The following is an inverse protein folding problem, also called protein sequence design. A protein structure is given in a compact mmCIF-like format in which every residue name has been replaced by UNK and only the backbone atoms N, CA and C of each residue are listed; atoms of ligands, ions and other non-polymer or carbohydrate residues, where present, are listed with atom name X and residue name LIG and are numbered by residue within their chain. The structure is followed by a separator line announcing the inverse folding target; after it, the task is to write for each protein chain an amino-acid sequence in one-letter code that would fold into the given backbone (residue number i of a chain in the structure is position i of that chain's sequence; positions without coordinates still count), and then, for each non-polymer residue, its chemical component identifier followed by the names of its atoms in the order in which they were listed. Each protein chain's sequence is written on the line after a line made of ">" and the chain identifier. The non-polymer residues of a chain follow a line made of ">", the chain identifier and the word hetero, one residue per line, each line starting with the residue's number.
data_IF_713219726823
#
_entry.id   IF_713219726823
#
_cell.length_a   1.000
_cell.length_b   1.000
_cell.length_c   1.000
_cell.angle_alpha   90.00
_cell.angle_beta   90.00
_cell.angle_gamma   90.00
#
_symmetry.space_group_name_H-M   'P 1'
#
loop_
_entity.id
_entity.type
_entity.pdbx_description
1 polymer ?
#
# COMPACT_ATOMS: atom_id res chain seq x y z
N UNK A 1 8.89 -3.99 -14.30
CA UNK A 1 9.20 -3.68 -12.70
C UNK A 1 8.13 -3.35 -12.15
N UNK A 2 8.03 -4.00 -10.67
CA UNK A 2 6.93 -3.56 -9.83
C UNK A 2 7.57 -2.12 -9.07
N UNK A 3 7.34 -0.88 -9.46
CA UNK A 3 7.78 -0.01 -8.41
C UNK A 3 7.45 0.45 -6.85
N UNK A 4 8.24 0.47 -6.53
CA UNK A 4 8.12 1.21 -4.95
C UNK A 4 7.26 2.39 -4.61
N UNK A 5 7.51 2.93 -5.49
CA UNK A 5 7.27 4.22 -5.73
C UNK A 5 6.12 5.44 -6.25
N UNK A 6 5.40 6.09 -6.35
CA UNK A 6 4.48 6.46 -7.37
C UNK A 6 5.32 7.48 -8.16
N UNK A 7 5.05 7.78 -9.51
CA UNK A 7 5.49 8.80 -10.23
C UNK A 7 4.97 9.93 -9.80
N UNK A 8 5.46 11.54 -10.65
CA UNK A 8 4.83 12.25 -10.43
C UNK A 8 3.30 12.57 -11.08
N UNK A 9 3.29 11.86 -12.55
CA UNK A 9 1.80 11.80 -13.41
C UNK A 9 0.81 10.75 -12.06
N UNK A 10 1.39 9.82 -11.87
CA UNK A 10 0.31 8.63 -10.48
C UNK A 10 -0.31 9.79 -9.43
N UNK A 11 1.21 10.40 -8.92
CA UNK A 11 0.16 11.54 -7.98
C UNK A 11 -0.77 12.77 -8.45
N UNK A 12 -0.57 13.35 -9.49
CA UNK A 12 -0.97 14.32 -9.76
C UNK A 12 -2.95 13.45 -10.94
N UNK A 13 -2.22 12.24 -11.08
CA UNK A 13 -3.60 11.68 -11.24
C UNK A 13 -5.05 11.84 -9.92
N UNK A 14 -4.39 11.44 -8.97
CA UNK A 14 -4.72 10.87 -7.41
C UNK A 14 -5.42 12.40 -7.51
N UNK A 15 -4.66 13.42 -7.09
CA UNK A 15 -4.86 14.85 -6.75
C UNK A 15 -6.19 15.68 -7.82
N UNK A 16 -6.43 15.47 -8.99
CA UNK A 16 -7.30 15.51 -9.91
C UNK A 16 -9.08 15.17 -9.17
N UNK A 17 -8.90 14.21 -8.94
CA UNK A 17 -10.43 13.97 -7.65
C UNK A 17 -10.63 15.36 -7.10
N UNK A 18 -12.32 15.01 -6.62
CA UNK A 18 -12.85 15.77 -5.07
C UNK A 18 -11.84 15.69 -3.57
N UNK A 19 -11.23 16.81 -3.56
CA UNK A 19 -10.19 16.77 -2.27
C UNK A 19 -10.74 16.00 -1.12
N UNK A 20 -12.19 16.02 -0.72
CA UNK A 20 -12.94 16.36 0.71
C UNK A 20 -13.93 14.97 0.36
N UNK A 21 -13.32 14.26 -0.60
CA UNK A 21 -14.32 12.86 -0.66
C UNK A 21 -13.01 11.58 -0.48
N UNK A 22 -13.61 10.30 0.59
CA UNK A 22 -13.45 9.02 0.84
C UNK A 22 -12.59 8.70 -0.74
N UNK A 23 -11.45 8.02 -0.26
CA UNK A 23 -10.69 7.46 -1.47
C UNK A 23 -10.01 5.97 -0.84
N UNK A 24 -10.18 5.13 -2.04
CA UNK A 24 -9.76 3.96 -1.74
C UNK A 24 -8.11 3.35 -2.19
N UNK A 25 -7.52 3.31 -1.67
CA UNK A 25 -5.75 2.52 -2.73
C UNK A 25 -6.00 1.15 -2.51
N UNK A 26 -6.08 0.54 -4.08
CA UNK A 26 -5.87 -0.94 -4.06
C UNK A 26 -4.28 -1.05 -4.21
N UNK A 27 -3.62 -1.89 -3.24
CA UNK A 27 -2.64 -1.73 -3.25
C UNK A 27 -2.39 -3.83 -3.59
N UNK A 28 -1.45 -3.85 -4.86
CA UNK A 28 -0.93 -5.32 -5.01
C UNK A 28 0.51 -5.52 -4.73
N UNK A 29 0.89 -6.98 -4.05
CA UNK A 29 1.87 -6.73 -3.44
C UNK A 29 2.46 -8.32 -4.01
N UNK A 30 3.89 -7.30 -4.19
CA UNK A 30 4.88 -8.76 -4.81
C UNK A 30 6.30 -8.74 -3.65
N UNK A 31 6.23 -9.67 -3.26
CA UNK A 31 7.49 -10.02 -2.11
C UNK A 31 9.04 -10.51 -3.03
N UNK A 32 9.81 -10.22 -2.27
CA UNK A 32 10.74 -10.79 -2.46
C UNK A 32 10.79 -11.75 -1.77
N UNK A 33 11.75 -13.06 -2.04
CA UNK A 33 12.27 -14.55 -1.32
C UNK A 33 13.17 -14.38 -0.03
N UNK A 34 14.07 -13.02 0.14
CA UNK A 34 14.24 -12.12 0.99
C UNK A 34 14.38 -11.07 1.29
N UNK A 35 14.20 -10.46 2.41
CA UNK A 35 14.55 -8.92 2.89
C UNK A 35 15.87 -8.27 2.16
N UNK A 36 15.92 -7.34 2.46
CA UNK A 36 17.19 -6.69 2.59
C UNK A 36 16.80 -5.43 4.14
N UNK A 37 18.11 -5.24 3.96
CA UNK A 37 17.99 -3.97 4.98
C UNK A 37 16.98 -3.03 4.87
N UNK A 38 16.19 -2.75 6.35
CA UNK A 38 17.06 -3.25 7.19
C UNK A 38 16.74 -4.62 8.01
N UNK A 39 15.64 -5.48 7.63
CA UNK A 39 15.40 -6.54 7.72
C UNK A 39 16.36 -7.60 7.21
N UNK A 40 17.05 -7.79 7.11
CA UNK A 40 18.03 -9.05 6.51
C UNK A 40 18.01 -9.93 7.35
N UNK A 41 17.14 -11.69 6.51
CA UNK A 41 17.37 -12.47 7.53
C UNK A 41 15.90 -13.04 7.32
N UNK A 42 15.10 -11.84 7.18
CA UNK A 42 13.23 -12.21 6.78
C UNK A 42 12.88 -12.46 5.37
N UNK A 43 11.91 -13.41 4.85
CA UNK A 43 11.45 -13.56 4.36
C UNK A 43 10.73 -11.31 3.67
N UNK A 44 10.55 -11.33 2.17
CA UNK A 44 9.65 -9.93 1.86
C UNK A 44 8.24 -10.32 2.06
N UNK A 45 7.48 -11.54 2.73
CA UNK A 45 6.26 -11.54 2.85
C UNK A 45 6.49 -11.06 4.97
N UNK A 46 7.11 -11.80 5.45
CA UNK A 46 7.39 -11.57 6.81
C UNK A 46 8.21 -9.85 7.32
N UNK A 47 8.95 -9.25 6.75
CA UNK A 47 9.03 -8.16 6.58
C UNK A 47 7.51 -7.38 6.10
N UNK A 48 7.34 -7.17 5.30
CA UNK A 48 6.06 -6.78 4.96
C UNK A 48 4.58 -7.03 6.06
N UNK A 49 4.90 -8.01 6.68
CA UNK A 49 4.01 -8.24 7.91
C UNK A 49 4.26 -7.13 9.46
N UNK A 50 5.77 -7.34 9.75
CA UNK A 50 6.08 -6.42 10.34
C UNK A 50 5.47 -4.56 10.14
N UNK A 51 5.90 -4.72 9.00
CA UNK A 51 5.44 -3.27 8.70
C UNK A 51 3.75 -3.02 8.74
N UNK A 52 3.20 -3.80 8.23
CA UNK A 52 1.70 -3.50 8.00
C UNK A 52 0.81 -3.52 9.85
N UNK A 53 1.90 -4.36 10.51
CA UNK A 53 1.43 -3.98 11.66
C UNK A 53 1.38 -2.87 12.67
N UNK A 54 2.04 -2.41 12.17
CA UNK A 54 2.87 -0.51 12.63
C UNK A 54 1.80 0.28 12.35
N UNK A 55 1.68 -0.15 10.71
CA UNK A 55 1.05 1.05 10.00
C UNK A 55 -0.18 0.49 10.09
N UNK A 56 -0.76 -0.53 10.27
CA UNK A 56 -2.65 -0.24 10.43
C UNK A 56 -3.07 0.24 11.50
N UNK A 57 -2.39 0.50 12.78
CA UNK A 57 -2.44 1.64 14.10
C UNK A 57 -2.23 2.95 13.62
N UNK A 58 -1.11 3.13 12.84
CA UNK A 58 -1.29 4.48 12.60
C UNK A 58 -2.01 4.95 11.40
N UNK A 59 -2.32 4.82 10.70
CA UNK A 59 -2.98 5.11 9.07
C UNK A 59 -4.97 5.02 10.10
N UNK A 60 -5.32 4.09 11.03
CA UNK A 60 -6.16 4.35 11.37
C UNK A 60 -6.23 5.45 12.59
N UNK A 61 -5.11 6.37 13.47
CA UNK A 61 -5.05 7.19 14.01
C UNK A 61 -5.29 8.34 12.95
N UNK A 62 -5.27 8.64 12.27
CA UNK A 62 -5.38 9.74 11.15
C UNK A 62 -7.01 9.36 10.01
N UNK A 63 -7.66 8.23 10.52
CA UNK A 63 -8.91 8.41 10.12
C UNK A 63 -9.18 7.58 9.00
N UNK A 64 -7.87 6.58 8.51
CA UNK A 64 -7.85 5.85 7.41
C UNK A 64 -8.57 4.15 8.09
N UNK A 65 -8.55 3.22 7.69
CA UNK A 65 -8.83 1.82 7.93
C UNK A 65 -8.31 1.11 6.69
N UNK A 66 -8.26 -0.20 7.09
CA UNK A 66 -7.75 -1.39 6.25
C UNK A 66 -9.49 -2.27 6.10
N UNK A 67 -10.01 -1.84 4.72
CA UNK A 67 -11.36 -3.14 4.14
C UNK A 67 -11.17 -3.70 3.96
N UNK A 68 -9.85 -4.61 3.84
CA UNK A 68 -9.77 -5.54 3.29
C UNK A 68 -8.14 -6.40 3.02
N UNK A 69 -7.63 -7.44 3.31
CA UNK A 69 -6.10 -7.84 3.00
C UNK A 69 -6.37 -9.26 2.37
N UNK A 70 -5.77 -9.95 1.87
CA UNK A 70 -5.68 -11.60 1.71
C UNK A 70 -4.42 -11.72 0.71
N UNK A 71 -4.64 -12.95 0.28
CA UNK A 71 -3.20 -13.72 -0.62
C UNK A 71 -4.18 -13.61 -1.80
N UNK A 72 -3.42 -13.46 -3.40
CA UNK A 72 -3.61 -13.79 -4.22
C UNK A 72 -3.75 -15.30 -4.56
N UNK A 73 -5.20 -15.74 -5.27
CA UNK A 73 -4.64 -17.22 -5.24
C UNK A 73 -4.63 -17.36 -7.22
N UNK A 74 -5.53 -16.92 -7.62
CA UNK A 74 -5.27 -17.14 -9.14
C UNK A 74 -6.21 -15.64 -9.95
N UNK A 75 -5.98 -15.13 -10.87
CA UNK A 75 -7.08 -14.04 -11.98
C UNK A 75 -7.01 -15.11 -13.00
N UNK A 76 -8.57 -14.51 -12.69
CA UNK A 76 -9.51 -15.23 -13.80
C UNK A 76 -9.69 -14.00 -15.07
N UNK A 77 -9.91 -13.04 -14.96
CA UNK A 77 -9.88 -12.10 -16.19
C UNK A 77 -8.87 -11.08 -15.76
N UNK A 78 -8.64 -10.42 -16.56
CA UNK A 78 -8.12 -9.03 -16.60
C UNK A 78 -6.26 -9.63 -16.74
N UNK A 79 -5.99 -8.51 -17.29
CA UNK A 79 -4.22 -9.04 -17.41
C UNK A 79 -3.18 -8.23 -16.01
N UNK A 80 -2.15 -8.47 -15.85
CA UNK A 80 -1.54 -7.56 -14.78
C UNK A 80 -1.62 -7.67 -13.28
N UNK A 81 -2.10 -8.50 -13.08
CA UNK A 81 -2.34 -9.13 -11.52
C UNK A 81 -0.89 -10.26 -11.18
N UNK A 82 -0.56 -10.60 -12.67
CA UNK A 82 0.52 -11.69 -12.43
C UNK A 82 1.59 -11.66 -11.47
N UNK A 83 1.59 -12.56 -10.84
CA UNK A 83 2.78 -12.06 -9.73
C UNK A 83 2.66 -11.54 -8.65
N UNK A 84 1.53 -11.02 -8.52
CA UNK A 84 0.99 -10.71 -7.00
C UNK A 84 0.82 -11.66 -5.87
N UNK A 85 1.32 -11.87 -4.77
CA UNK A 85 1.60 -12.55 -3.81
C UNK A 85 0.05 -11.88 -2.97
N UNK A 86 -0.09 -10.76 -2.74
CA UNK A 86 -1.49 -10.11 -1.49
C UNK A 86 -1.97 -9.03 -2.34
N UNK A 87 -2.85 -8.64 -1.97
CA UNK A 87 -3.74 -7.40 -2.04
C UNK A 87 -4.32 -6.37 -1.05
N UNK A 88 -4.12 -5.64 -0.88
CA UNK A 88 -4.94 -4.92 0.19
C UNK A 88 -5.91 -4.06 -0.23
N UNK A 89 -6.55 -3.46 0.31
CA UNK A 89 -7.85 -2.07 -0.07
C UNK A 89 -7.33 -1.19 1.81
N UNK A 90 -7.23 -0.21 1.11
CA UNK A 90 -7.12 0.67 2.07
C UNK A 90 -7.48 1.97 2.41
N UNK A 91 -8.39 2.96 3.09
CA UNK A 91 -9.89 3.44 2.54
C UNK A 91 -8.63 4.90 3.81
N UNK A 92 -9.18 5.88 2.99
CA UNK A 92 -8.62 7.03 3.85
C UNK A 92 -9.44 8.52 3.71
N UNK A 93 -9.64 8.85 4.64
CA UNK A 93 -10.95 9.85 4.74
C UNK A 93 -11.24 10.77 3.16
N UNK A 94 -10.09 11.18 3.03
CA UNK A 94 -9.96 12.26 1.92
C UNK A 94 -8.24 12.03 0.75
N UNK A 95 -8.40 12.27 0.03
CA UNK A 95 -7.50 12.35 -0.85
C UNK A 95 -6.01 13.10 -0.18
N UNK A 96 -6.30 14.07 0.23
CA UNK A 96 -5.50 15.40 1.15
C UNK A 96 -4.71 14.36 2.22
N UNK A 97 -5.55 13.39 2.81
CA UNK A 97 -5.48 12.80 4.05
C UNK A 97 -4.44 11.72 3.59
N UNK A 98 -4.62 11.13 2.86
CA UNK A 98 -4.20 10.21 1.85
C UNK A 98 -2.57 10.19 1.60
N UNK A 99 -1.99 12.09 1.20
CA UNK A 99 -1.03 12.49 0.66
C UNK A 99 -0.27 13.19 2.41
N UNK A 100 -1.19 13.62 3.04
CA UNK A 100 -0.53 13.95 4.39
C UNK A 100 -0.10 12.56 5.10
N UNK A 101 -0.90 11.25 5.12
CA UNK A 101 0.10 10.08 5.44
C UNK A 101 1.21 9.85 4.79
N UNK A 102 0.94 9.27 3.35
CA UNK A 102 1.80 8.95 2.66
C UNK A 102 3.03 9.42 2.87
N UNK A 103 3.34 11.45 2.98
CA UNK A 103 4.51 11.71 3.26
C UNK A 103 4.95 11.71 4.60
N UNK A 104 4.38 11.12 5.69
CA UNK A 104 4.73 11.12 7.01
C UNK A 104 6.12 10.71 7.30
N UNK A 105 7.15 10.81 8.33
CA UNK A 105 8.16 10.37 8.91
C UNK A 105 8.42 8.68 9.20
N UNK A 106 7.01 8.74 9.38
CA UNK A 106 6.43 7.05 9.93
C UNK A 106 5.91 6.05 8.60
N UNK A 107 6.07 6.78 7.49
CA UNK A 107 5.92 6.17 6.25
C UNK A 107 7.28 5.77 5.78
N UNK A 108 7.71 7.48 5.29
CA UNK A 108 8.89 7.51 4.90
C UNK A 108 9.82 6.97 5.09
N UNK A 109 10.30 5.78 5.60
CA UNK A 109 11.53 4.75 6.14
C UNK A 109 11.84 4.31 4.97
#
# INVERSE_FOLDING_TARGET
>A
MISQYPTHEQIQRLLVGPSDRPVVMLNLLRFTDRATAPDEGLTGEEAYQRYADDMTGFVASRGGRVIWSGRVDSQVIGEGADGFHMAALVEYPSRKAFVEIAMSPEVAK
#
